data_IF_398014698432
#
_entry.id   IF_398014698432
#
_cell.length_a   1.000
_cell.length_b   1.000
_cell.length_c   1.000
_cell.angle_alpha   90.00
_cell.angle_beta   90.00
_cell.angle_gamma   90.00
#
_symmetry.space_group_name_H-M   'P 1'
#
loop_
_entity.id
_entity.type
_entity.pdbx_description
1 polymer ?
#
# COMPACT_ATOMS: atom_id res chain seq x y z
N UNK A 1 -9.92 15.50 -10.81
CA UNK A 1 -10.27 16.54 -9.37
C UNK A 1 -9.68 16.04 -8.25
N UNK A 2 -9.68 16.82 -7.22
CA UNK A 2 -8.93 16.07 -6.43
C UNK A 2 -9.69 15.03 -5.55
N UNK A 3 -10.67 15.16 -5.63
CA UNK A 3 -11.44 13.67 -5.03
C UNK A 3 -10.66 12.68 -5.57
N UNK A 4 -10.42 12.45 -6.97
CA UNK A 4 -10.12 11.54 -7.28
C UNK A 4 -8.63 11.15 -7.42
N UNK A 5 -8.38 12.24 -6.57
CA UNK A 5 -6.67 12.07 -7.01
C UNK A 5 -6.44 11.52 -4.56
N UNK A 6 -7.55 11.89 -4.01
CA UNK A 6 -7.33 11.76 -2.60
C UNK A 6 -7.52 10.20 -2.25
N UNK A 7 -6.50 9.38 -1.84
CA UNK A 7 -6.63 8.17 -1.36
C UNK A 7 -7.27 7.46 -0.38
N UNK A 8 -8.92 7.61 -0.41
CA UNK A 8 -9.53 7.45 0.54
C UNK A 8 -10.84 5.71 0.39
N UNK A 9 -10.18 5.46 -0.58
CA UNK A 9 -11.05 3.78 -0.46
C UNK A 9 -9.86 2.89 0.08
N UNK A 10 -10.32 2.05 0.29
CA UNK A 10 -10.01 0.45 1.29
C UNK A 10 -9.21 -0.08 -0.41
N UNK A 11 -7.57 -0.41 -0.53
CA UNK A 11 -7.14 -0.68 -1.07
C UNK A 11 -7.29 -2.66 -1.78
N UNK A 12 -8.35 -3.01 -0.92
CA UNK A 12 -8.52 -4.54 -0.82
C UNK A 12 -9.22 -4.69 -1.03
N UNK A 13 -10.40 -5.83 -1.43
CA UNK A 13 -11.56 -6.20 -0.96
C UNK A 13 -11.69 -6.95 0.70
N UNK A 14 -12.30 -6.30 1.02
CA UNK A 14 -12.31 -6.53 2.95
C UNK A 14 -10.62 -6.47 3.35
N UNK A 15 -10.75 -7.31 4.32
CA UNK A 15 -9.34 -7.74 5.04
C UNK A 15 -9.40 -7.47 6.31
N UNK A 16 -8.17 -8.11 6.78
CA UNK A 16 -8.24 -6.91 8.39
C UNK A 16 -6.95 -6.36 8.26
N UNK A 17 -6.60 -5.03 9.44
CA UNK A 17 -4.96 -5.03 9.41
C UNK A 17 -4.60 -5.64 11.15
N UNK A 18 -3.51 -5.99 10.10
CA UNK A 18 -2.72 -7.11 11.34
C UNK A 18 -1.29 -6.57 11.75
N UNK A 19 -0.91 -4.81 11.13
CA UNK A 19 -0.19 -3.86 11.38
C UNK A 19 -0.60 -2.73 11.72
N UNK A 20 -0.33 -1.56 12.03
CA UNK A 20 -0.55 -0.64 12.08
C UNK A 20 0.06 0.61 12.10
N UNK A 21 0.20 1.65 11.83
CA UNK A 21 1.24 2.85 11.69
C UNK A 21 1.29 3.41 12.68
N UNK A 22 3.03 3.48 12.43
CA UNK A 22 3.66 4.62 13.76
C UNK A 22 4.82 3.74 14.44
N UNK A 23 5.24 3.84 15.92
CA UNK A 23 5.79 3.57 16.37
C UNK A 23 5.80 2.11 17.32
N UNK A 24 6.28 0.90 17.29
CA UNK A 24 5.64 -0.46 17.75
C UNK A 24 6.95 -1.05 18.41
N UNK A 25 6.99 -1.87 19.15
CA UNK A 25 7.65 -2.86 20.29
C UNK A 25 8.18 -3.65 18.53
N UNK A 26 9.92 -3.75 18.92
CA UNK A 26 10.57 -4.22 17.76
C UNK A 26 10.41 -5.67 18.24
N UNK A 27 9.96 -6.55 17.53
CA UNK A 27 9.72 -7.99 17.86
C UNK A 27 10.87 -9.07 17.50
N UNK A 28 11.85 -8.06 17.10
CA UNK A 28 13.13 -9.20 16.94
C UNK A 28 14.37 -8.81 18.00
N UNK A 29 14.42 -7.81 18.15
CA UNK A 29 15.24 -7.27 19.06
C UNK A 29 14.78 -7.32 20.57
N UNK A 30 13.50 -7.55 20.41
CA UNK A 30 13.10 -7.42 22.64
C UNK A 30 13.50 -6.18 22.67
N UNK A 31 14.21 -4.93 22.71
CA UNK A 31 14.15 -3.89 22.76
C UNK A 31 14.13 -2.39 21.76
N UNK A 32 13.48 -1.52 21.95
CA UNK A 32 13.67 -0.42 20.88
C UNK A 32 12.02 -0.53 20.37
N UNK A 33 11.62 0.76 19.16
CA UNK A 33 10.51 0.21 18.41
C UNK A 33 11.09 0.43 17.07
N UNK A 34 10.17 -0.22 16.37
CA UNK A 34 9.95 -0.22 14.38
C UNK A 34 9.30 0.60 14.51
N UNK A 35 9.48 1.96 13.14
CA UNK A 35 8.76 2.54 12.92
C UNK A 35 8.01 2.07 11.76
N UNK A 36 6.35 2.14 11.43
CA UNK A 36 6.21 1.32 10.85
C UNK A 36 5.57 2.22 9.77
N UNK A 37 5.73 1.96 8.67
CA UNK A 37 5.35 3.68 7.64
C UNK A 37 3.75 3.23 7.00
N UNK A 38 3.45 2.59 7.26
CA UNK A 38 1.97 2.19 6.54
C UNK A 38 1.19 1.41 7.31
N UNK A 39 0.38 0.57 7.04
CA UNK A 39 -0.55 -0.39 7.29
C UNK A 39 -0.61 -1.69 6.69
N UNK A 40 -0.12 -2.95 7.45
CA UNK A 40 -0.41 -4.20 6.98
C UNK A 40 -1.86 -4.92 7.34
N UNK A 41 -2.92 -5.15 5.86
CA UNK A 41 -3.93 -5.65 5.39
C UNK A 41 -3.68 -7.45 5.05
N UNK A 42 -3.98 -8.09 6.22
CA UNK A 42 -4.18 -9.32 5.49
C UNK A 42 -5.46 -9.75 5.33
N UNK A 43 -4.83 -10.27 4.14
CA UNK A 43 -6.19 -10.59 3.37
C UNK A 43 -5.47 -12.28 2.22
N UNK A 44 -6.67 -12.83 1.41
CA UNK A 44 -6.19 -14.03 0.66
C UNK A 44 -5.22 -13.80 -0.32
N UNK A 45 -4.39 -15.08 0.03
CA UNK A 45 -3.20 -14.66 -1.40
C UNK A 45 -4.49 -15.02 -3.11
N UNK A 46 -3.57 -13.85 -3.40
CA UNK A 46 -3.90 -13.60 -4.91
C UNK A 46 -5.51 -12.97 -5.04
N UNK A 47 -6.23 -12.70 -3.66
CA UNK A 47 -6.93 -11.25 -3.65
C UNK A 47 -6.58 -10.16 -4.28
N UNK A 48 -7.31 -9.23 -5.20
CA UNK A 48 -6.90 -7.92 -5.86
C UNK A 48 -6.35 -6.55 -4.92
N UNK A 49 -5.78 -6.34 -5.20
CA UNK A 49 -5.60 -4.92 -5.03
C UNK A 49 -5.86 -3.56 -6.04
N UNK A 50 -6.10 -2.84 -4.79
CA UNK A 50 -6.78 -1.79 -6.16
C UNK A 50 -6.03 -0.50 -5.75
N UNK A 51 -5.93 0.58 -6.88
CA UNK A 51 -5.40 1.50 -6.68
C UNK A 51 -6.27 2.47 -5.70
N UNK A 52 -5.78 3.00 -4.51
CA UNK A 52 -6.17 3.95 -3.96
C UNK A 52 -6.76 5.26 -4.13
N UNK A 53 -6.33 5.19 -5.36
CA UNK A 53 -6.96 6.96 -5.88
C UNK A 53 -6.59 7.18 -7.40
N UNK A 54 -6.85 7.86 -8.05
CA UNK A 54 -6.63 8.04 -9.90
C UNK A 54 -5.07 8.73 -9.68
N UNK A 55 -4.15 8.18 -10.68
CA UNK A 55 -3.08 8.75 -10.89
C UNK A 55 -2.21 8.36 -11.50
N UNK A 56 -0.64 8.10 -11.98
CA UNK A 56 0.20 7.53 -12.77
C UNK A 56 1.17 7.03 -11.80
N UNK A 57 1.61 5.60 -12.46
CA UNK A 57 2.48 4.67 -11.70
C UNK A 57 3.97 5.25 -11.45
N UNK A 58 4.12 5.41 -10.71
CA UNK A 58 5.89 5.95 -10.43
C UNK A 58 6.63 4.78 -10.62
N UNK A 59 6.16 3.23 -10.06
CA UNK A 59 7.44 2.34 -10.14
C UNK A 59 6.51 1.39 -9.94
N UNK A 60 6.94 0.05 -10.57
CA UNK A 60 6.31 -0.87 -10.51
C UNK A 60 6.82 -2.29 -10.78
N UNK A 61 7.42 -3.01 -9.73
CA UNK A 61 8.48 -4.22 -9.58
C UNK A 61 8.79 -4.31 -8.49
N UNK A 62 10.12 -5.22 -8.39
CA UNK A 62 11.07 -5.55 -7.61
C UNK A 62 11.25 -4.83 -6.75
N UNK A 63 11.07 -4.38 -5.53
CA UNK A 63 11.83 -3.16 -4.69
C UNK A 63 12.15 -4.07 -3.01
N UNK A 64 13.35 -4.28 -3.10
CA UNK A 64 14.14 -4.51 -1.24
C UNK A 64 13.00 -5.61 -1.02
N UNK A 65 12.74 -5.08 0.35
CA UNK A 65 12.11 -5.98 1.52
C UNK A 65 10.87 -5.66 0.71
N UNK A 66 10.06 -4.57 0.15
CA UNK A 66 9.01 -5.22 0.23
C UNK A 66 8.62 -6.04 -0.82
N UNK A 67 8.95 -6.80 -1.80
CA UNK A 67 9.02 -7.80 -2.67
C UNK A 67 8.11 -7.00 -4.20
N UNK A 68 7.24 -7.56 -4.57
CA UNK A 68 6.52 -7.03 -5.83
C UNK A 68 5.81 -5.78 -5.30
N UNK A 69 6.13 -3.99 -5.82
CA UNK A 69 5.68 -2.57 -4.99
C UNK A 69 5.54 -2.29 -6.34
N UNK A 70 4.70 -1.70 -6.10
CA UNK A 70 3.48 -0.54 -6.89
C UNK A 70 3.46 0.79 -5.95
N UNK A 71 4.14 2.13 -6.57
CA UNK A 71 4.06 3.43 -6.05
C UNK A 71 3.15 4.39 -7.29
N UNK A 72 2.28 5.11 -6.93
CA UNK A 72 1.31 5.60 -7.47
C UNK A 72 1.29 7.40 -7.10
N UNK A 73 1.60 8.46 -8.11
CA UNK A 73 1.08 9.37 -7.91
C UNK A 73 -0.19 9.84 -8.25
N UNK A 74 -0.48 10.42 -7.22
CA UNK A 74 -2.03 10.95 -7.39
C UNK A 74 -1.72 12.44 -8.05
N UNK A 75 -1.03 13.09 -7.62
CA UNK A 75 -0.90 14.44 -7.76
C UNK A 75 -1.65 15.47 -6.16
N UNK A 76 -1.29 16.54 -5.65
CA UNK A 76 -2.43 17.36 -4.86
C UNK A 76 -1.25 16.86 -3.48
N UNK A 77 0.28 16.32 -4.14
CA UNK A 77 1.11 15.57 -3.15
C UNK A 77 1.05 14.53 -2.33
N UNK A 78 0.00 13.77 -3.10
CA UNK A 78 -0.21 12.85 -2.48
C UNK A 78 0.21 11.06 -3.21
N UNK A 79 0.70 10.46 -2.50
CA UNK A 79 1.49 9.16 -3.06
C UNK A 79 0.99 8.03 -2.42
N UNK A 80 0.56 6.65 -3.21
CA UNK A 80 0.49 5.69 -2.26
C UNK A 80 1.47 4.80 -2.77
N UNK A 81 1.69 3.60 -1.95
CA UNK A 81 2.42 2.33 -1.92
C UNK A 81 1.86 1.18 -1.74
N UNK A 82 2.34 0.22 -2.43
CA UNK A 82 1.14 -1.37 -1.93
C UNK A 82 2.74 -2.59 -2.28
N UNK A 83 2.67 -3.45 -1.37
CA UNK A 83 4.11 -4.06 -1.13
C UNK A 83 3.64 -5.56 -0.74
N UNK A 84 4.18 -6.13 -1.28
CA UNK A 84 4.56 -8.31 -0.98
C UNK A 84 3.80 -8.43 -1.68
N UNK A 85 3.30 -7.89 -3.27
CA UNK A 85 2.61 -8.64 -4.31
C UNK A 85 2.58 -10.14 -4.47
N UNK A 86 2.02 -10.66 -4.81
CA UNK A 86 2.21 -11.75 -5.80
C UNK A 86 2.53 -11.24 -7.34
N UNK A 87 1.36 -10.32 -7.74
CA UNK A 87 1.81 -10.12 -9.45
C UNK A 87 0.99 -9.03 -9.34
N UNK A 88 1.90 -7.92 -10.72
CA UNK A 88 1.74 -6.57 -10.86
C UNK A 88 0.95 -6.87 -12.34
N UNK A 89 0.30 -5.86 -11.91
CA UNK A 89 -0.42 -6.02 -13.43
C UNK A 89 -0.37 -4.57 -14.26
N UNK A 90 0.44 -3.75 -13.91
CA UNK A 90 0.67 -2.54 -14.30
C UNK A 90 2.01 -1.84 -14.17
N UNK A 91 2.58 -1.11 -15.53
CA UNK A 91 3.36 -0.68 -15.46
C UNK A 91 4.11 0.84 -15.16
N UNK A 92 5.50 1.09 -14.72
CA UNK A 92 5.62 2.34 -14.93
C UNK A 92 5.05 3.30 -15.72
N UNK A 93 4.94 4.54 -15.72
CA UNK A 93 4.05 5.47 -16.25
C UNK A 93 2.86 5.14 -16.51
N UNK A 94 1.99 4.34 -16.77
CA UNK A 94 0.51 3.82 -16.47
C UNK A 94 -0.34 4.76 -15.71
N UNK A 95 -1.33 5.21 -16.41
CA UNK A 95 -2.44 6.24 -15.88
C UNK A 95 -3.70 4.99 -15.15
N UNK A 96 -3.52 5.18 -14.01
CA UNK A 96 -4.76 3.96 -13.54
C UNK A 96 -5.77 5.13 -12.69
N UNK A 97 -7.23 4.46 -12.76
CA UNK A 97 -8.42 4.87 -11.99
C UNK A 97 -8.40 4.49 -10.39
N UNK A 98 -8.73 5.38 -9.96
CA UNK A 98 -9.19 4.63 -8.13
C UNK A 98 -10.25 3.57 -8.33
N UNK A 99 -9.67 2.62 -7.83
CA UNK A 99 -10.13 1.20 -7.94
C UNK A 99 -9.97 0.39 -9.23
N UNK A 100 -9.22 0.68 -9.73
CA UNK A 100 -8.37 0.05 -10.87
C UNK A 100 -8.03 -1.17 -9.99
N UNK A 101 -7.63 -2.40 -10.64
CA UNK A 101 -6.98 -3.31 -9.96
C UNK A 101 -5.27 -3.59 -10.57
N UNK A 102 -4.57 -3.22 -9.59
CA UNK A 102 -2.99 -3.01 -9.87
C UNK A 102 -2.24 -4.15 -9.59
N UNK A 103 -2.74 -5.49 -9.07
CA UNK A 103 -1.83 -6.46 -8.73
C UNK A 103 -3.12 -7.58 -7.90
N UNK A 104 -2.39 -8.20 -7.49
CA UNK A 104 -2.74 -9.01 -6.39
C UNK A 104 -1.82 -9.33 -5.20
N UNK A 105 -3.13 -9.18 -3.93
CA UNK A 105 -2.09 -9.98 -2.76
C UNK A 105 -1.26 -10.79 -2.79
N UNK A 106 -0.35 -11.00 -2.26
CA UNK A 106 1.10 -11.92 -1.94
C UNK A 106 1.91 -12.25 -0.93
N UNK A 107 2.72 -12.55 -0.74
CA UNK A 107 3.72 -12.88 0.44
C UNK A 107 5.52 -12.70 0.18
N UNK A 108 5.75 -11.88 -1.11
CA UNK A 108 6.75 -11.59 -1.41
C UNK A 108 7.67 -10.64 -0.66
N UNK A 109 8.67 -11.03 -1.15
CA UNK A 109 9.79 -10.40 0.18
C UNK A 109 9.44 -10.57 1.49
N UNK A 110 9.82 -9.61 2.04
CA UNK A 110 10.26 -10.00 4.16
C UNK A 110 8.38 -9.43 4.07
N UNK A 111 8.15 -11.07 4.10
CA UNK A 111 6.52 -11.54 4.86
C UNK A 111 6.55 -12.51 5.28
N UNK A 112 5.67 -12.51 6.38
CA UNK A 112 5.38 -13.74 7.08
C UNK A 112 3.87 -14.72 6.46
N UNK A 113 3.33 -13.80 5.64
CA UNK A 113 2.10 -14.40 5.71
C UNK A 113 1.29 -13.52 4.42
N UNK A 114 0.32 -13.90 3.98
CA UNK A 114 -0.33 -13.01 2.88
C UNK A 114 -0.80 -11.79 3.47
N UNK A 115 -0.42 -10.48 2.64
CA UNK A 115 -1.34 -9.44 3.16
C UNK A 115 -0.68 -7.97 2.29
N UNK A 116 -1.28 -7.18 2.52
CA UNK A 116 -1.15 -5.96 1.38
C UNK A 116 0.06 -5.45 2.82
N UNK A 117 1.18 -4.74 2.35
CA UNK A 117 1.84 -3.42 2.88
C UNK A 117 1.43 -1.83 2.51
N UNK A 118 0.13 -1.39 2.61
CA UNK A 118 -0.29 -0.15 2.44
C UNK A 118 0.13 1.31 2.85
N UNK A 119 0.75 2.27 2.33
CA UNK A 119 1.65 3.63 2.65
C UNK A 119 0.52 4.38 2.16
N UNK A 120 0.47 5.87 2.73
CA UNK A 120 -0.08 6.67 2.00
C UNK A 120 0.86 8.14 2.59
N UNK A 121 1.55 8.81 1.63
CA UNK A 121 2.42 9.91 1.18
C UNK A 121 1.33 10.89 1.64
N UNK A 122 2.66 12.41 1.70
CA UNK A 122 1.61 13.35 1.74
C UNK A 122 2.89 14.53 1.71
N UNK A 123 2.79 15.16 0.48
CA UNK A 123 4.28 16.08 0.45
C UNK A 123 5.59 15.21 0.49
N UNK A 124 5.44 13.84 0.39
CA UNK A 124 7.02 13.17 0.88
C UNK A 124 7.40 12.34 1.96
N UNK A 125 5.95 12.45 3.13
CA UNK A 125 5.81 11.91 4.03
C UNK A 125 5.15 10.92 4.24
N UNK A 126 5.28 10.04 5.30
CA UNK A 126 4.47 9.00 5.44
C UNK A 126 3.69 9.47 6.21
N UNK A 127 2.01 9.54 6.34
CA UNK A 127 0.98 9.49 7.05
C UNK A 127 0.16 8.33 7.17
N UNK A 128 -0.34 8.18 8.78
CA UNK A 128 -1.35 6.70 9.25
C UNK A 128 -2.86 6.62 7.88
N UNK A 129 -2.26 5.80 7.25
CA UNK A 129 -3.35 5.45 5.89
C UNK A 129 -5.46 5.71 6.69
N UNK A 130 -5.17 5.43 7.90
CA UNK A 130 -6.65 5.48 8.35
C UNK A 130 -7.15 6.63 8.52
N UNK A 131 -6.35 7.82 8.46
CA UNK A 131 -7.20 9.26 8.33
C UNK A 131 -7.76 9.50 7.04
N UNK A 132 -6.80 8.74 5.69
CA UNK A 132 -7.57 9.05 4.80
C UNK A 132 -8.71 8.20 4.40
N UNK A 133 -8.84 6.77 4.83
CA UNK A 133 -10.04 5.23 4.50
C UNK A 133 -10.75 6.23 4.95
N UNK A 134 -12.15 5.85 4.13
CA UNK A 134 -13.49 6.45 4.79
C UNK A 134 -14.24 5.01 4.52
N UNK A 135 -14.14 4.12 4.18
CA UNK A 135 -14.48 2.62 4.18
C UNK A 135 -13.58 1.62 3.65
N UNK A 136 -13.92 0.45 4.63
CA UNK A 136 -13.57 -0.52 4.08
C UNK A 136 -14.10 -1.66 3.16
#
# INVERSE_FOLDING_TARGET
>A
AKLDATPDIWPTAGGEITSRFGGRANPFSGTGYDYHPGIDIGNDYGAPVYAGATGYVEYAGWYSGYGRYVKISHGYGYETAYGHMSSIEVSSGQYVEKGDVIGYVGSSGYSTGPHIHFEVLVDGQFVDPMYMLSSK
#
